data_IF_509896271192
#
_entry.id   IF_509896271192
#
_cell.length_a   1.000
_cell.length_b   1.000
_cell.length_c   1.000
_cell.angle_alpha   90.00
_cell.angle_beta   90.00
_cell.angle_gamma   90.00
#
_symmetry.space_group_name_H-M   'P 1'
#
loop_
_entity.id
_entity.type
_entity.pdbx_description
1 polymer ?
#
# COMPACT_ATOMS: atom_id res chain seq x y z
N UNK A 1 -20.19 -24.53 -5.68
CA UNK A 1 -21.39 -24.46 -5.79
C UNK A 1 -21.50 -22.99 -6.08
N UNK A 2 -22.31 -23.01 -6.94
CA UNK A 2 -22.68 -21.28 -7.22
C UNK A 2 -23.76 -20.81 -6.48
N UNK A 3 -23.16 -19.78 -5.30
CA UNK A 3 -24.53 -19.39 -5.24
C UNK A 3 -24.69 -18.48 -5.98
N UNK A 4 -26.31 -18.32 -5.79
CA UNK A 4 -26.78 -17.19 -7.08
C UNK A 4 -26.69 -15.57 -6.04
N UNK A 5 -26.97 -14.97 -6.87
CA UNK A 5 -26.96 -13.36 -6.23
C UNK A 5 -28.16 -13.39 -5.46
N UNK A 6 -27.84 -12.90 -4.13
CA UNK A 6 -28.93 -12.52 -3.67
C UNK A 6 -29.37 -11.09 -2.12
N UNK A 7 -30.00 -10.66 -2.67
CA UNK A 7 -29.71 -9.50 -1.46
C UNK A 7 -31.31 -8.88 -1.15
N UNK A 8 -31.62 -8.21 0.04
CA UNK A 8 -32.90 -7.35 0.41
C UNK A 8 -32.74 -5.99 0.15
N UNK A 9 -31.78 -5.87 -0.17
CA UNK A 9 -30.96 -4.45 -0.53
C UNK A 9 -31.21 -3.18 -1.77
N UNK A 10 -32.59 -3.05 -2.07
CA UNK A 10 -32.83 -3.00 -3.58
C UNK A 10 -31.81 -1.67 -4.17
N UNK A 11 -30.98 -1.36 -3.52
CA UNK A 11 -29.83 -0.15 -4.09
C UNK A 11 -28.95 -1.52 -4.88
N UNK A 12 -28.86 -2.45 -4.51
CA UNK A 12 -27.75 -3.29 -5.37
C UNK A 12 -28.02 -3.86 -5.98
N UNK A 13 -29.54 -3.92 -6.48
CA UNK A 13 -29.61 -5.07 -7.77
C UNK A 13 -29.10 -4.09 -9.13
N UNK A 14 -29.31 -2.86 -9.17
CA UNK A 14 -28.96 -2.16 -10.54
C UNK A 14 -27.25 -2.02 -10.18
N UNK A 15 -26.26 -1.96 -9.30
CA UNK A 15 -25.21 -2.24 -9.04
C UNK A 15 -24.75 -3.66 -9.83
N UNK A 16 -25.34 -4.82 -9.16
CA UNK A 16 -25.07 -6.23 -9.45
C UNK A 16 -25.15 -5.89 -11.05
N UNK A 17 -26.27 -5.64 -11.98
CA UNK A 17 -26.50 -5.70 -13.15
C UNK A 17 -25.24 -5.02 -14.05
N UNK A 18 -25.11 -3.89 -13.25
CA UNK A 18 -23.95 -3.40 -13.86
C UNK A 18 -22.53 -4.49 -13.73
N UNK A 19 -21.94 -4.27 -13.04
CA UNK A 19 -21.14 -5.76 -12.03
C UNK A 19 -20.88 -6.71 -13.40
N UNK A 20 -22.29 -7.63 -13.48
CA UNK A 20 -22.60 -8.67 -13.99
C UNK A 20 -22.13 -7.98 -15.59
N UNK A 21 -22.17 -6.50 -16.33
CA UNK A 21 -22.36 -6.57 -17.76
C UNK A 21 -20.51 -5.80 -17.80
N UNK A 22 -19.71 -5.83 -17.28
CA UNK A 22 -18.78 -5.32 -16.91
C UNK A 22 -18.62 -3.50 -17.19
N UNK A 23 -19.99 -2.88 -16.66
CA UNK A 23 -20.06 -1.66 -16.60
C UNK A 23 -19.46 -0.94 -15.76
N UNK A 24 -18.69 0.24 -15.88
CA UNK A 24 -17.78 0.93 -14.78
C UNK A 24 -19.21 1.59 -13.76
N UNK A 25 -18.78 1.13 -12.35
CA UNK A 25 -19.21 2.41 -11.26
C UNK A 25 -19.65 3.77 -11.57
N UNK A 26 -20.42 4.13 -10.85
CA UNK A 26 -19.96 5.67 -10.67
C UNK A 26 -20.01 6.25 -9.47
N UNK A 27 -20.13 7.24 -8.78
CA UNK A 27 -20.23 7.65 -7.65
C UNK A 27 -21.47 7.28 -6.53
N UNK A 28 -22.70 7.20 -7.03
CA UNK A 28 -23.79 6.53 -6.23
C UNK A 28 -23.84 5.49 -6.50
N UNK A 29 -23.83 4.82 -7.19
CA UNK A 29 -23.21 3.09 -7.30
C UNK A 29 -22.40 2.86 -6.19
N UNK A 30 -20.98 3.31 -5.84
CA UNK A 30 -20.15 3.43 -4.73
C UNK A 30 -20.25 3.86 -3.43
N UNK A 31 -21.71 5.00 -3.70
CA UNK A 31 -21.99 5.10 -2.13
C UNK A 31 -23.24 4.24 -1.77
N UNK A 32 -23.29 3.69 -2.80
CA UNK A 32 -24.57 2.59 -2.18
C UNK A 32 -23.86 1.16 -1.54
N UNK A 33 -22.59 0.86 -2.40
CA UNK A 33 -22.00 -0.03 -2.05
C UNK A 33 -21.21 -0.14 -0.11
N UNK A 34 -21.10 1.33 0.11
CA UNK A 34 -20.38 1.63 1.05
C UNK A 34 -21.68 1.63 2.28
N UNK A 35 -22.74 1.86 1.96
CA UNK A 35 -24.20 2.55 2.62
C UNK A 35 -24.86 0.89 3.32
N UNK A 36 -24.70 0.18 2.48
CA UNK A 36 -25.43 -1.03 2.59
C UNK A 36 -24.87 -1.78 3.79
N UNK A 37 -26.21 -2.46 4.29
CA UNK A 37 -25.59 -3.75 5.56
C UNK A 37 -25.30 -5.00 5.14
N UNK A 38 -25.51 -4.90 3.89
CA UNK A 38 -25.35 -6.55 3.51
C UNK A 38 -24.02 -6.33 2.32
N UNK A 39 -22.69 -6.82 3.85
CA UNK A 39 -22.00 -6.71 3.14
C UNK A 39 -21.38 -8.41 2.33
N UNK A 40 -22.00 -9.32 2.45
CA UNK A 40 -21.88 -10.65 1.51
C UNK A 40 -22.70 -10.76 0.15
N UNK A 41 -23.35 -9.93 -0.11
CA UNK A 41 -24.12 -9.31 -1.59
C UNK A 41 -22.57 -8.26 -1.97
N UNK A 42 -22.43 -7.46 -1.36
CA UNK A 42 -21.34 -6.65 -1.60
C UNK A 42 -19.95 -7.75 -2.21
N UNK A 43 -19.44 -8.61 -0.52
CA UNK A 43 -18.45 -9.42 -1.11
C UNK A 43 -18.51 -10.52 -2.64
N UNK A 44 -19.99 -10.91 -2.67
CA UNK A 44 -19.82 -11.66 -3.57
C UNK A 44 -19.63 -10.89 -4.94
N UNK A 45 -20.15 -9.99 -5.27
CA UNK A 45 -19.89 -8.79 -6.51
C UNK A 45 -18.37 -9.08 -6.75
N UNK A 46 -17.58 -8.32 -5.73
CA UNK A 46 -16.18 -8.03 -5.65
C UNK A 46 -15.44 -9.44 -5.83
N UNK A 47 -15.78 -10.64 -5.40
CA UNK A 47 -15.40 -11.88 -5.39
C UNK A 47 -15.16 -12.15 -6.84
N UNK A 48 -16.90 -11.86 -7.51
CA UNK A 48 -17.30 -12.26 -9.08
C UNK A 48 -15.92 -11.21 -9.81
N UNK A 49 -15.72 -10.26 -9.73
CA UNK A 49 -15.18 -9.38 -10.66
C UNK A 49 -13.18 -10.37 -10.34
N UNK A 50 -12.93 -10.04 -8.87
CA UNK A 50 -11.27 -10.72 -8.61
C UNK A 50 -11.30 -12.26 -9.23
N UNK A 51 -12.00 -13.38 -9.24
CA UNK A 51 -12.19 -14.66 -9.77
C UNK A 51 -12.08 -14.24 -11.36
N UNK A 52 -13.06 -13.26 -12.18
CA UNK A 52 -12.53 -13.26 -13.34
C UNK A 52 -11.41 -12.66 -13.72
N UNK A 53 -10.65 -11.69 -13.32
CA UNK A 53 -9.58 -11.25 -13.06
C UNK A 53 -8.50 -11.99 -12.98
N UNK A 54 -8.47 -12.75 -11.84
CA UNK A 54 -7.26 -13.59 -11.34
C UNK A 54 -7.07 -15.15 -11.46
N UNK A 55 -8.32 -15.49 -12.17
CA UNK A 55 -9.12 -17.18 -11.29
C UNK A 55 -8.89 -17.64 -9.78
N UNK A 56 -8.12 -18.53 -9.52
CA UNK A 56 -7.58 -19.04 -8.03
C UNK A 56 -6.69 -18.14 -7.16
N UNK A 57 -5.20 -17.70 -8.55
CA UNK A 57 -4.29 -16.87 -8.06
C UNK A 57 -4.62 -15.81 -7.34
N UNK A 58 -3.60 -16.13 -5.98
CA UNK A 58 -2.99 -15.42 -4.93
C UNK A 58 -2.19 -15.45 -4.69
N UNK A 59 -1.43 -13.63 -5.25
CA UNK A 59 -0.53 -13.29 -5.04
C UNK A 59 0.35 -12.71 -3.61
N UNK A 60 1.74 -13.24 -3.81
CA UNK A 60 2.60 -12.32 -2.26
C UNK A 60 3.98 -12.62 -2.90
N UNK A 61 4.80 -11.57 -2.03
CA UNK A 61 5.79 -11.45 -1.86
C UNK A 61 7.05 -11.85 -1.27
N UNK A 62 8.14 -12.06 -1.48
CA UNK A 62 9.24 -11.85 -0.45
C UNK A 62 9.73 -10.74 -0.34
N UNK A 63 9.55 -9.84 0.41
CA UNK A 63 10.38 -8.48 0.95
C UNK A 63 10.79 -7.94 2.17
N UNK A 64 11.24 -7.06 2.48
CA UNK A 64 11.94 -6.27 3.52
C UNK A 64 11.67 -5.27 3.95
N UNK A 65 11.51 -4.53 4.74
CA UNK A 65 11.45 -2.58 5.23
C UNK A 65 12.35 -2.90 5.26
N UNK A 66 12.68 -0.66 5.19
CA UNK A 66 13.99 -0.54 5.35
C UNK A 66 13.49 1.20 5.86
N UNK A 67 13.66 1.59 7.27
CA UNK A 67 13.27 2.67 7.47
C UNK A 67 14.49 3.85 7.95
N UNK A 68 15.35 4.13 7.23
CA UNK A 68 16.51 4.62 7.18
C UNK A 68 16.30 5.76 8.18
N UNK A 69 15.27 6.45 8.20
CA UNK A 69 15.03 7.75 9.53
C UNK A 69 13.42 7.66 9.85
N UNK A 70 13.55 8.08 10.66
CA UNK A 70 12.12 8.45 11.70
C UNK A 70 12.09 10.05 12.00
N UNK A 71 12.92 10.30 12.02
CA UNK A 71 13.08 12.29 12.18
C UNK A 71 12.27 12.87 10.56
N UNK A 72 11.41 13.49 11.30
CA UNK A 72 9.89 14.08 10.23
C UNK A 72 9.58 15.25 10.93
N UNK A 73 9.40 16.21 10.16
CA UNK A 73 9.21 17.69 9.74
C UNK A 73 7.75 17.40 9.53
N UNK A 74 6.90 16.67 8.96
CA UNK A 74 4.91 16.61 8.54
C UNK A 74 4.50 16.73 9.53
N UNK A 75 5.13 16.36 11.19
CA UNK A 75 4.22 16.22 12.64
C UNK A 75 2.72 15.73 12.32
N UNK A 76 2.12 14.57 11.18
CA UNK A 76 0.95 14.37 11.02
C UNK A 76 0.44 13.81 12.40
N UNK A 77 -0.77 13.97 12.64
CA UNK A 77 -1.31 13.60 13.70
C UNK A 77 -1.75 12.08 13.61
N UNK A 78 -2.12 11.85 12.94
CA UNK A 78 -2.21 10.46 12.08
C UNK A 78 -0.93 9.37 12.43
N UNK A 79 0.13 10.19 12.76
CA UNK A 79 1.51 9.47 12.51
C UNK A 79 2.21 8.93 13.98
N UNK A 80 2.58 7.94 14.76
CA UNK A 80 3.29 7.35 15.50
C UNK A 80 4.50 7.24 15.23
N UNK A 81 4.95 6.87 13.97
CA UNK A 81 6.30 6.87 13.92
C UNK A 81 7.20 8.20 13.59
N UNK A 82 6.96 8.81 12.94
CA UNK A 82 7.28 10.28 12.94
C UNK A 82 7.99 10.74 14.60
N UNK A 83 8.98 11.02 14.62
CA UNK A 83 10.11 11.94 15.35
C UNK A 83 10.52 13.25 15.24
N UNK A 84 9.95 14.44 16.27
CA UNK A 84 11.24 15.69 15.80
C UNK A 84 12.62 15.28 16.29
N UNK A 85 13.65 15.89 15.27
CA UNK A 85 15.18 15.89 15.20
C UNK A 85 15.37 15.97 16.97
N UNK A 86 16.26 15.17 17.97
CA UNK A 86 16.67 15.40 18.92
C UNK A 86 16.09 15.34 20.25
N UNK A 87 14.84 14.39 19.87
CA UNK A 87 14.15 13.71 20.71
C UNK A 87 14.13 12.30 20.97
N UNK A 88 13.70 11.80 22.16
CA UNK A 88 13.68 10.17 23.07
C UNK A 88 12.98 9.74 21.44
N UNK A 89 13.88 8.41 21.43
CA UNK A 89 13.92 7.42 20.22
C UNK A 89 13.50 7.81 18.71
N UNK A 90 14.35 9.19 18.24
CA UNK A 90 14.23 9.79 16.81
C UNK A 90 15.93 8.99 16.57
N UNK A 91 15.92 8.60 15.10
CA UNK A 91 16.99 8.17 14.59
C UNK A 91 17.19 8.46 13.08
N UNK A 92 18.18 8.57 12.51
CA UNK A 92 18.71 8.42 11.20
C UNK A 92 20.25 7.46 11.20
N UNK A 93 20.13 6.39 10.91
CA UNK A 93 20.82 5.40 9.75
C UNK A 93 21.78 6.19 9.39
N UNK A 94 23.44 5.55 9.51
CA UNK A 94 24.07 5.98 8.43
C UNK A 94 24.29 5.14 7.40
N UNK A 95 25.00 5.97 6.58
CA UNK A 95 25.05 4.79 5.02
C UNK A 95 25.62 3.12 5.40
N UNK A 96 26.49 3.02 6.07
CA UNK A 96 26.72 1.66 6.50
C UNK A 96 26.05 0.81 7.18
N UNK A 97 25.05 1.71 8.46
CA UNK A 97 24.16 0.80 8.92
C UNK A 97 22.86 0.48 7.96
N UNK A 98 22.48 1.23 7.83
CA UNK A 98 21.57 1.12 6.26
C UNK A 98 21.89 -0.19 6.01
N UNK A 99 23.09 -0.35 4.75
CA UNK A 99 23.48 -1.36 4.40
C UNK A 99 23.36 -2.73 5.17
N UNK A 100 23.72 -2.27 6.48
CA UNK A 100 23.94 -3.83 7.27
C UNK A 100 22.48 -4.30 7.86
N UNK A 101 21.97 -3.62 8.01
CA UNK A 101 20.17 -3.26 8.14
C UNK A 101 19.90 -4.33 7.30
N UNK A 102 19.79 -3.67 5.69
CA UNK A 102 19.47 -4.25 4.48
C UNK A 102 20.23 -5.87 4.52
N UNK A 103 21.28 -6.17 4.79
CA UNK A 103 22.17 -7.32 4.99
C UNK A 103 21.54 -8.29 5.98
N UNK A 104 20.86 -7.87 6.72
CA UNK A 104 20.72 -8.85 8.30
C UNK A 104 19.57 -9.36 7.74
N UNK A 105 19.45 -10.05 7.56
CA UNK A 105 18.38 -11.38 7.37
C UNK A 105 17.87 -11.44 5.31
N UNK A 106 18.97 -11.01 4.64
CA UNK A 106 19.21 -10.95 3.78
C UNK A 106 18.63 -12.26 3.17
N UNK A 107 18.14 -13.01 2.28
CA UNK A 107 18.29 -14.29 1.51
C UNK A 107 18.27 -14.35 -0.23
N UNK A 108 18.91 -15.14 -0.38
CA UNK A 108 18.73 -14.69 -2.12
C UNK A 108 16.84 -14.76 -2.54
N UNK A 109 16.32 -15.00 -1.77
CA UNK A 109 14.64 -15.10 -1.52
C UNK A 109 13.88 -13.93 -1.62
N UNK A 110 14.76 -12.69 -1.36
CA UNK A 110 14.32 -11.42 -0.97
C UNK A 110 13.98 -10.57 -2.42
N UNK A 111 13.16 -10.29 -3.17
CA UNK A 111 12.65 -9.62 -4.24
C UNK A 111 12.69 -8.19 -4.21
N UNK A 112 12.12 -7.23 -2.72
CA UNK A 112 12.11 -6.55 -2.88
C UNK A 112 12.52 -5.95 -1.60
N UNK A 113 12.94 -4.71 -1.12
CA UNK A 113 13.28 -3.34 -0.58
C UNK A 113 11.92 -2.18 -0.66
N UNK A 114 11.39 -2.62 0.50
CA UNK A 114 10.27 -1.18 0.70
C UNK A 114 11.44 -0.72 1.52
N UNK A 115 11.44 1.06 0.79
CA UNK A 115 12.41 2.07 1.85
C UNK A 115 11.51 3.09 1.47
N UNK A 116 11.06 3.63 2.77
CA UNK A 116 10.05 5.01 3.31
C UNK A 116 10.50 5.64 4.54
N UNK A 117 11.07 6.54 5.32
CA UNK A 117 10.99 7.02 6.08
C UNK A 117 10.68 8.73 6.27
N UNK A 118 11.37 9.06 7.81
CA UNK A 118 10.58 10.28 7.80
C UNK A 118 11.31 11.67 6.67
N UNK A 119 10.66 12.69 7.09
CA UNK A 119 10.87 14.14 6.37
C UNK A 119 12.06 14.70 6.67
N UNK A 120 13.66 14.22 6.61
CA UNK A 120 14.32 14.68 7.58
C UNK A 120 14.87 15.95 7.16
N UNK A 121 15.08 17.30 8.26
CA UNK A 121 15.28 18.73 8.11
C UNK A 121 16.85 18.71 7.38
N UNK A 122 17.39 18.05 7.56
CA UNK A 122 19.32 18.55 7.64
C UNK A 122 19.83 17.60 6.87
N UNK A 123 19.35 15.87 6.37
CA UNK A 123 19.66 15.15 5.07
C UNK A 123 19.95 15.92 4.39
N UNK A 124 21.49 15.94 3.19
CA UNK A 124 21.13 16.08 1.86
C UNK A 124 20.44 15.06 1.40
N UNK A 125 20.20 15.90 0.04
CA UNK A 125 19.59 14.90 -0.97
C UNK A 125 20.32 13.79 -1.33
N UNK A 126 22.38 14.45 -1.53
CA UNK A 126 22.99 13.36 -1.91
C UNK A 126 23.07 11.83 -0.76
N UNK A 127 22.50 11.92 0.34
CA UNK A 127 22.56 10.70 1.39
C UNK A 127 21.74 9.98 0.85
N UNK A 128 20.02 10.37 0.09
CA UNK A 128 19.35 9.34 -0.55
C UNK A 128 19.91 8.54 -2.03
N UNK A 129 20.89 9.73 -2.60
CA UNK A 129 21.24 8.85 -3.41
C UNK A 129 22.18 8.00 -3.46
N UNK A 130 22.85 8.29 -2.13
CA UNK A 130 24.44 7.32 -2.36
C UNK A 130 23.80 5.96 -1.49
N UNK A 131 22.14 6.08 -0.55
CA UNK A 131 21.82 4.50 0.09
C UNK A 131 21.05 3.71 -0.58
N UNK A 132 20.53 4.21 -2.20
CA UNK A 132 20.19 4.14 -3.05
C UNK A 132 21.09 3.40 -3.79
N UNK A 133 21.90 3.77 -4.53
CA UNK A 133 23.07 3.81 -4.89
C UNK A 133 23.92 2.35 -4.45
N UNK A 134 23.98 2.41 -3.13
CA UNK A 134 24.87 1.64 -2.49
C UNK A 134 23.62 0.25 -2.29
N UNK A 135 22.89 0.38 -1.90
CA UNK A 135 21.98 -0.81 -1.94
C UNK A 135 22.02 -1.61 -3.49
N UNK A 136 21.36 -0.88 -4.87
CA UNK A 136 21.42 -1.17 -5.81
C UNK A 136 22.97 -2.13 -6.21
N UNK A 137 24.13 -1.30 -5.49
CA UNK A 137 25.56 -2.48 -5.91
C UNK A 137 25.70 -3.44 -4.98
N UNK A 138 24.97 -3.58 -3.48
CA UNK A 138 25.50 -4.67 -2.79
C UNK A 138 24.14 -5.47 -3.52
N UNK A 139 23.18 -5.56 -4.13
CA UNK A 139 21.60 -6.13 -3.83
C UNK A 139 21.15 -6.01 -5.81
N UNK A 140 22.24 -6.12 -6.40
CA UNK A 140 21.43 -5.79 -7.43
C UNK A 140 20.43 -6.26 -8.15
N UNK A 141 20.59 -7.55 -7.63
CA UNK A 141 18.84 -8.47 -8.00
C UNK A 141 17.59 -8.10 -7.40
N UNK A 142 17.73 -7.11 -6.27
CA UNK A 142 16.47 -6.61 -5.74
C UNK A 142 15.97 -5.31 -6.16
N UNK A 143 14.78 -5.57 -6.37
CA UNK A 143 13.91 -4.53 -6.51
C UNK A 143 14.03 -2.97 -5.57
N UNK A 144 14.12 -2.27 -5.44
CA UNK A 144 14.48 -0.99 -5.03
C UNK A 144 12.87 -0.18 -5.29
N UNK A 145 11.80 -0.56 -4.11
CA UNK A 145 10.88 0.64 -4.15
C UNK A 145 11.08 1.03 -3.19
N UNK A 146 10.63 3.15 -3.36
CA UNK A 146 11.91 3.83 -2.72
C UNK A 146 10.83 5.16 -2.72
N UNK A 147 10.60 5.83 -1.62
CA UNK A 147 10.25 7.04 -1.49
C UNK A 147 8.66 7.29 -2.14
N UNK A 148 8.03 7.99 -1.13
CA UNK A 148 6.31 7.91 -1.31
C UNK A 148 6.66 9.62 -2.61
N UNK A 149 5.46 10.14 -2.54
CA UNK A 149 5.19 11.34 -3.32
C UNK A 149 5.42 12.07 -2.37
N UNK A 150 5.06 12.02 -1.45
CA UNK A 150 5.48 13.27 -0.14
C UNK A 150 6.89 13.28 0.18
N UNK A 151 7.65 12.05 0.24
CA UNK A 151 8.71 12.09 0.04
C UNK A 151 9.69 12.78 -1.12
N UNK A 152 9.43 12.81 -2.54
CA UNK A 152 9.82 12.90 -3.88
C UNK A 152 9.42 14.51 -3.56
N UNK A 153 8.10 15.22 -3.37
CA UNK A 153 8.24 16.64 -3.19
C UNK A 153 8.94 16.94 -2.16
N UNK A 154 9.44 16.71 -1.03
CA UNK A 154 9.94 17.12 -0.18
C UNK A 154 11.51 17.13 -0.61
N UNK A 155 12.09 16.39 -1.11
CA UNK A 155 13.46 15.98 -1.31
C UNK A 155 13.37 16.86 -2.74
N UNK A 156 12.54 17.34 -3.15
CA UNK A 156 12.83 18.16 -4.62
C UNK A 156 12.83 19.97 -4.36
N UNK A 157 11.76 19.98 -3.24
CA UNK A 157 12.05 21.37 -2.53
C UNK A 157 13.78 21.38 -1.84
N UNK A 158 13.69 20.66 -0.68
CA UNK A 158 14.87 20.45 0.07
C UNK A 158 16.25 20.61 -1.05
N UNK A 159 16.57 20.06 -2.22
CA UNK A 159 17.76 19.83 -3.37
C UNK A 159 17.39 21.18 -4.38
N UNK A 160 16.32 22.09 -4.02
CA UNK A 160 15.92 23.24 -4.99
C UNK A 160 15.92 22.66 -6.27
N UNK A 161 15.03 21.29 -6.88
CA UNK A 161 15.28 20.80 -7.85
C UNK A 161 13.46 21.35 -8.35
N UNK A 162 13.63 20.35 -9.72
CA UNK A 162 11.63 20.15 -9.70
C UNK A 162 11.70 18.71 -9.55
N UNK A 163 10.08 18.76 -9.64
CA UNK A 163 10.00 17.17 -9.38
C UNK A 163 10.67 16.19 -10.37
N UNK A 164 10.82 16.42 -11.76
CA UNK A 164 11.06 15.44 -12.98
C UNK A 164 12.71 15.70 -12.59
N UNK A 165 13.91 16.14 -11.89
CA UNK A 165 15.12 16.32 -11.78
C UNK A 165 14.95 15.59 -11.03
N UNK A 166 14.67 15.69 -9.26
CA UNK A 166 14.76 14.65 -8.54
C UNK A 166 14.27 13.09 -8.83
N UNK A 167 13.42 13.12 -9.80
CA UNK A 167 12.45 11.67 -10.09
C UNK A 167 13.83 11.15 -11.07
N UNK A 168 14.55 11.78 -11.93
CA UNK A 168 15.66 11.51 -12.93
C UNK A 168 16.49 11.09 -12.23
N UNK A 169 17.46 11.49 -10.96
CA UNK A 169 18.48 11.31 -9.84
C UNK A 169 18.43 10.37 -9.46
N UNK A 170 17.05 10.41 -8.56
CA UNK A 170 16.39 8.98 -8.04
C UNK A 170 16.42 8.03 -9.09
N UNK A 171 16.44 7.80 -10.36
CA UNK A 171 15.83 6.77 -11.04
C UNK A 171 17.11 6.56 -11.42
N UNK A 172 17.98 7.34 -11.86
CA UNK A 172 19.74 6.91 -12.36
C UNK A 172 20.32 6.13 -10.77
N UNK A 173 19.72 6.60 -9.80
CA UNK A 173 20.50 6.23 -8.41
C UNK A 173 19.93 4.57 -8.26
N UNK A 174 19.18 4.05 -8.84
CA UNK A 174 18.33 3.00 -9.28
C UNK A 174 17.19 2.67 -8.36
N UNK A 175 16.21 3.76 -7.90
CA UNK A 175 15.16 3.47 -8.07
C UNK A 175 13.98 2.80 -8.68
N UNK A 176 13.65 1.51 -8.75
CA UNK A 176 12.83 1.11 -9.76
C UNK A 176 11.73 1.15 -9.68
N UNK A 177 10.71 1.73 -8.25
CA UNK A 177 9.44 1.80 -7.97
C UNK A 177 9.10 2.70 -6.85
N UNK A 178 7.92 3.34 -6.89
CA UNK A 178 7.96 3.86 -6.02
C UNK A 178 6.43 3.34 -5.03
N UNK A 179 6.37 3.64 -3.53
CA UNK A 179 5.47 2.89 -2.60
C UNK A 179 4.18 4.30 -2.92
N UNK A 180 2.89 3.93 -2.41
CA UNK A 180 1.88 4.71 -2.50
C UNK A 180 1.22 5.49 -1.04
N UNK A 181 2.18 5.71 -0.60
CA UNK A 181 2.40 5.75 0.96
C UNK A 181 2.17 7.68 0.59
N UNK A 182 1.68 8.13 1.73
CA UNK A 182 1.11 9.55 1.73
C UNK A 182 0.04 10.18 1.15
N UNK A 183 -0.60 9.17 0.67
CA UNK A 183 -1.94 9.50 -0.03
C UNK A 183 -2.78 10.02 0.73
N UNK A 184 -3.31 9.42 1.94
CA UNK A 184 -3.95 9.05 3.04
C UNK A 184 -5.33 9.53 2.64
N UNK A 185 -6.29 10.70 2.35
CA UNK A 185 -7.46 11.02 2.00
C UNK A 185 -7.35 12.63 1.04
N UNK A 186 -7.47 12.49 0.04
CA UNK A 186 -7.19 13.39 -1.03
C UNK A 186 -8.22 14.79 -0.58
N UNK A 187 -9.15 14.47 -0.26
CA UNK A 187 -10.06 15.63 0.60
C UNK A 187 -9.65 16.38 1.58
N UNK A 188 -9.18 17.85 1.15
CA UNK A 188 -8.72 18.61 1.65
C UNK A 188 -9.18 19.01 3.52
N UNK A 189 -10.34 19.23 3.21
CA UNK A 189 -11.05 18.78 4.99
C UNK A 189 -10.41 17.63 5.61
N UNK A 190 -10.48 16.65 5.45
CA UNK A 190 -9.82 15.70 5.95
C UNK A 190 -7.94 15.73 6.40
N UNK A 191 -7.72 16.24 5.08
CA UNK A 191 -5.95 16.51 5.08
C UNK A 191 -5.32 17.43 6.43
N UNK A 192 -6.33 18.87 6.40
CA UNK A 192 -5.72 19.70 6.84
C UNK A 192 -6.19 18.76 8.67
N UNK A 193 -7.19 18.05 8.80
CA UNK A 193 -6.82 17.34 10.26
C UNK A 193 -5.89 16.35 10.89
N UNK A 194 -5.31 15.67 9.49
CA UNK A 194 -4.30 15.12 9.81
C UNK A 194 -3.15 14.77 9.20
N UNK A 195 -2.90 15.52 7.98
CA UNK A 195 -1.61 16.01 7.81
C UNK A 195 -1.30 17.27 6.91
N UNK A 196 -1.71 18.05 7.37
CA UNK A 196 -1.89 19.69 6.89
C UNK A 196 -0.71 20.20 6.39
N UNK A 197 0.86 19.62 6.89
CA UNK A 197 1.84 19.82 6.23
C UNK A 197 2.48 19.14 5.23
N UNK A 198 1.90 18.11 4.78
CA UNK A 198 2.03 17.40 3.40
C UNK A 198 1.64 18.29 2.33
N UNK A 199 1.99 17.60 0.81
CA UNK A 199 1.41 18.36 -0.08
C UNK A 199 0.11 17.67 -0.30
N UNK A 200 -0.78 18.56 -0.73
CA UNK A 200 -2.40 18.10 -1.31
C UNK A 200 -2.65 17.19 -1.52
N UNK A 201 -3.72 17.22 -1.74
CA UNK A 201 -4.00 15.77 -2.86
C UNK A 201 -3.71 15.31 -4.46
N UNK A 202 -3.75 17.02 -4.97
CA UNK A 202 -3.56 16.79 -5.78
C UNK A 202 -2.18 17.08 -6.59
N UNK A 203 -1.38 17.89 -5.64
CA UNK A 203 0.08 17.56 -5.96
C UNK A 203 0.63 16.25 -5.75
N UNK A 204 0.00 15.11 -5.05
CA UNK A 204 0.06 13.80 -4.84
C UNK A 204 0.18 12.92 -6.37
N UNK A 205 -1.19 13.32 -6.95
CA UNK A 205 -2.04 12.83 -8.08
C UNK A 205 -0.71 13.59 -8.97
N UNK A 206 -0.52 14.47 -9.28
CA UNK A 206 0.59 15.33 -10.29
C UNK A 206 1.61 14.56 -10.10
N UNK A 207 2.42 14.16 -8.69
CA UNK A 207 3.82 13.70 -8.82
C UNK A 207 3.67 12.04 -9.32
N UNK A 208 2.89 11.78 -9.22
CA UNK A 208 2.43 10.23 -8.93
C UNK A 208 2.20 9.93 -10.61
N UNK A 209 1.69 10.70 -11.13
CA UNK A 209 1.45 10.94 -12.66
C UNK A 209 2.13 11.20 -13.63
N UNK A 210 3.67 12.16 -13.29
CA UNK A 210 4.78 12.56 -13.83
C UNK A 210 5.84 11.04 -13.35
N UNK A 211 5.46 10.41 -12.58
CA UNK A 211 6.39 9.11 -12.32
C UNK A 211 6.30 8.25 -13.07
N UNK A 212 5.04 8.20 -13.61
CA UNK A 212 4.54 7.33 -14.49
C UNK A 212 4.63 7.62 -15.47
N UNK A 213 4.80 8.81 -15.97
CA UNK A 213 4.96 9.12 -17.53
C UNK A 213 6.83 8.87 -17.87
N UNK A 214 7.27 8.87 -16.36
CA UNK A 214 8.98 8.49 -16.84
C UNK A 214 9.00 7.34 -16.51
N UNK A 215 7.81 6.19 -16.55
CA UNK A 215 8.11 4.58 -16.56
C UNK A 215 8.27 3.86 -15.14
N UNK A 216 8.61 4.89 -14.35
CA UNK A 216 8.36 4.32 -12.69
C UNK A 216 6.87 3.91 -12.56
N UNK A 217 6.57 2.80 -12.31
CA UNK A 217 5.20 2.24 -11.55
C UNK A 217 5.11 2.46 -10.11
N UNK A 218 3.86 2.39 -9.53
CA UNK A 218 3.66 3.24 -8.27
C UNK A 218 2.58 2.05 -7.82
N UNK A 219 2.57 1.58 -6.05
CA UNK A 219 1.87 1.65 -5.71
C UNK A 219 0.36 2.89 -5.19
N UNK A 220 -0.71 2.67 -4.99
CA UNK A 220 -1.53 3.76 -4.58
C UNK A 220 -2.17 3.03 -3.29
N UNK A 221 -2.73 3.96 -2.19
CA UNK A 221 -2.85 3.70 -1.15
C UNK A 221 -4.11 4.75 -0.63
N UNK A 222 -4.88 4.14 0.33
CA UNK A 222 -6.06 5.10 0.81
C UNK A 222 -5.85 4.64 2.60
N UNK A 223 -5.55 5.52 3.64
CA UNK A 223 -6.06 5.38 4.97
C UNK A 223 -7.24 6.01 5.42
N UNK A 224 -7.80 4.90 5.56
CA UNK A 224 -9.17 4.54 6.70
C UNK A 224 -10.00 4.09 7.21
N UNK A 225 -10.47 4.82 8.25
CA UNK A 225 -11.37 4.27 9.58
C UNK A 225 -10.52 5.58 10.00
N UNK A 226 -10.91 6.61 10.35
CA UNK A 226 -10.53 7.89 10.93
C UNK A 226 -11.32 9.06 10.79
N UNK A 227 -11.42 10.12 10.24
CA UNK A 227 -11.93 11.40 10.24
C UNK A 227 -12.93 11.60 9.35
N UNK A 228 -12.58 10.47 7.84
CA UNK A 228 -13.20 10.18 6.48
C UNK A 228 -14.67 10.30 6.91
N UNK A 229 -15.20 10.36 5.68
CA UNK A 229 -17.15 9.31 5.72
C UNK A 229 -16.67 8.67 3.92
N UNK A 230 -17.74 8.36 3.34
CA UNK A 230 -18.34 7.63 2.43
C UNK A 230 -17.58 8.48 0.88
N UNK A 231 -18.26 9.45 1.14
CA UNK A 231 -17.88 10.59 0.34
C UNK A 231 -16.51 11.06 -0.23
N UNK A 232 -15.84 11.08 1.08
CA UNK A 232 -14.10 11.45 0.92
C UNK A 232 -13.50 9.86 0.19
N UNK A 233 -13.85 8.96 0.92
CA UNK A 233 -13.59 7.27 0.40
C UNK A 233 -13.43 7.37 -1.07
N UNK A 234 -14.76 7.56 -1.48
CA UNK A 234 -15.67 7.53 -2.93
C UNK A 234 -14.63 8.09 -3.78
N UNK A 235 -14.60 9.89 -3.55
CA UNK A 235 -13.78 10.54 -4.40
C UNK A 235 -12.59 9.77 -4.48
N UNK A 236 -11.75 9.62 -3.13
CA UNK A 236 -10.14 9.17 -3.86
C UNK A 236 -10.04 7.98 -4.57
N UNK A 237 -10.79 7.12 -4.37
CA UNK A 237 -11.36 5.99 -5.38
C UNK A 237 -11.30 6.80 -7.14
N UNK A 238 -12.18 7.31 -6.98
CA UNK A 238 -12.88 7.84 -8.43
C UNK A 238 -11.25 8.40 -9.22
N UNK A 239 -10.56 9.80 -7.60
CA UNK A 239 -9.44 10.29 -8.36
C UNK A 239 -8.37 9.61 -8.83
N UNK A 240 -8.27 7.83 -8.21
CA UNK A 240 -7.16 7.33 -8.37
C UNK A 240 -7.87 6.43 -9.76
N UNK A 241 -8.60 6.65 -9.92
CA UNK A 241 -9.25 5.56 -11.19
C UNK A 241 -9.17 5.97 -12.60
N UNK A 242 -9.09 7.63 -12.08
CA UNK A 242 -8.79 8.69 -13.44
C UNK A 242 -7.34 8.74 -14.03
N UNK A 243 -6.73 8.45 -12.80
CA UNK A 243 -5.53 8.99 -12.93
C UNK A 243 -4.62 7.39 -13.92
N UNK A 244 -5.41 6.52 -12.94
CA UNK A 244 -4.95 4.93 -13.85
C UNK A 244 -5.49 5.30 -15.27
N UNK A 245 -6.47 5.54 -15.08
CA UNK A 245 -7.09 5.62 -17.07
C UNK A 245 -5.67 6.22 -17.68
N UNK A 246 -5.38 7.25 -17.40
CA UNK A 246 -4.36 8.13 -18.13
C UNK A 246 -3.18 7.61 -18.46
N UNK A 247 -2.66 6.66 -17.17
CA UNK A 247 -1.24 6.63 -17.13
C UNK A 247 -0.86 5.19 -17.13
N UNK A 248 -1.80 4.42 -16.80
CA UNK A 248 -1.87 2.90 -16.15
C UNK A 248 -0.60 2.59 -15.17
N UNK A 249 -0.17 3.56 -14.62
CA UNK A 249 1.22 3.41 -14.02
C UNK A 249 1.16 2.85 -12.41
N UNK A 250 -0.30 2.64 -11.72
CA UNK A 250 -0.17 2.20 -10.66
C UNK A 250 -0.32 0.27 -11.03
N UNK A 251 0.61 -0.05 -10.01
CA UNK A 251 0.35 -1.49 -9.82
C UNK A 251 -0.05 -2.60 -9.01
N UNK A 252 -0.73 -1.85 -7.91
CA UNK A 252 -2.04 -2.59 -6.77
C UNK A 252 -2.47 -1.16 -6.05
N UNK A 253 -3.85 -1.41 -5.79
CA UNK A 253 -4.19 -0.61 -4.65
C UNK A 253 -4.24 -1.00 -3.42
N UNK A 254 -3.68 -0.62 -2.23
CA UNK A 254 -3.29 -0.84 -0.89
C UNK A 254 -4.31 0.08 0.23
N UNK A 255 -5.65 -0.62 0.27
CA UNK A 255 -6.18 0.23 1.11
C UNK A 255 -5.36 -0.21 2.56
N UNK A 256 -4.94 0.85 3.56
CA UNK A 256 -4.84 1.00 5.05
C UNK A 256 -5.64 1.21 6.53
N UNK A 257 -5.60 0.53 6.81
CA UNK A 257 -6.47 0.80 8.12
C UNK A 257 -5.92 1.49 9.17
N UNK A 258 -6.67 2.52 9.81
CA UNK A 258 -6.25 3.68 10.37
C UNK A 258 -5.65 3.08 12.20
N UNK A 259 -4.92 3.24 12.83
CA UNK A 259 -3.89 2.51 14.33
C UNK A 259 -3.97 4.01 14.48
N UNK A 260 -5.11 4.41 15.69
CA UNK A 260 -4.94 5.54 16.48
C UNK A 260 -3.64 5.47 17.65
N UNK A 261 -3.53 4.28 18.36
CA UNK A 261 -2.56 4.19 19.01
C UNK A 261 -1.27 5.23 19.22
N UNK A 262 -0.74 5.27 20.18
CA UNK A 262 0.52 6.40 20.31
C UNK A 262 0.27 7.90 19.17
N UNK A 263 -0.93 7.80 18.61
CA UNK A 263 -1.16 9.55 18.00
C UNK A 263 -2.18 10.27 18.69
N UNK A 264 -1.86 11.52 17.82
CA UNK A 264 -2.75 12.46 18.89
C UNK A 264 -4.69 11.99 18.38
N UNK A 265 -4.50 11.39 17.91
CA UNK A 265 -6.08 10.81 16.95
C UNK A 265 -6.17 9.51 18.01
N UNK A 266 -5.50 9.39 18.95
CA UNK A 266 -5.88 7.55 19.83
C UNK A 266 -7.23 7.82 20.57
N UNK A 267 -8.36 8.93 20.62
CA UNK A 267 -9.49 8.96 21.02
C UNK A 267 -10.28 8.73 19.85
N UNK A 268 -10.04 8.24 18.69
CA UNK A 268 -10.85 7.39 17.61
C UNK A 268 -10.82 6.14 17.82
N UNK A 269 -11.61 5.54 17.52
CA UNK A 269 -11.85 3.92 17.84
C UNK A 269 -10.96 3.24 16.19
N UNK A 270 -10.42 1.99 16.74
CA UNK A 270 -9.38 1.06 15.61
C UNK A 270 -10.87 0.86 14.28
N UNK A 271 -10.57 0.18 13.50
CA UNK A 271 -11.42 -0.27 12.60
C UNK A 271 -11.93 -1.55 13.18
N UNK A 272 -13.00 -1.48 12.09
CA UNK A 272 -13.73 -3.26 12.91
C UNK A 272 -13.75 -4.11 11.54
N UNK A 273 -13.40 -5.20 11.37
CA UNK A 273 -13.34 -6.31 10.36
C UNK A 273 -14.18 -5.76 9.48
N UNK A 274 -15.23 -5.93 9.51
CA UNK A 274 -16.15 -5.74 8.88
C UNK A 274 -16.49 -4.23 7.62
N UNK A 275 -15.68 -3.49 8.77
CA UNK A 275 -15.20 -2.18 7.78
C UNK A 275 -13.93 -2.37 6.79
N UNK A 276 -12.86 -3.45 7.28
CA UNK A 276 -11.81 -3.83 6.38
C UNK A 276 -12.30 -4.33 5.60
N UNK A 277 -13.58 -5.62 5.41
CA UNK A 277 -13.60 -6.26 4.36
C UNK A 277 -14.45 -5.19 3.17
N UNK A 278 -15.40 -4.51 3.82
CA UNK A 278 -16.32 -3.74 2.85
C UNK A 278 -14.88 -2.74 1.74
N UNK A 279 -14.01 -2.32 2.87
CA UNK A 279 -12.97 -1.50 2.13
C UNK A 279 -11.93 -2.13 0.93
N UNK A 280 -12.08 -3.35 1.13
CA UNK A 280 -11.42 -4.35 0.15
C UNK A 280 -12.46 -4.14 -0.89
N UNK A 281 -13.20 -4.57 -0.97
CA UNK A 281 -14.70 -5.32 -1.50
C UNK A 281 -15.24 -4.15 -2.39
N UNK A 282 -15.24 -3.23 -1.67
CA UNK A 282 -15.71 -1.94 -2.46
C UNK A 282 -14.52 -1.08 -3.58
N UNK A 283 -13.51 -1.27 -2.99
CA UNK A 283 -12.10 -0.78 -3.68
C UNK A 283 -12.31 -1.66 -5.11
N UNK A 284 -11.97 -3.11 -4.66
CA UNK A 284 -12.01 -3.85 -6.23
C UNK A 284 -12.94 -3.47 -7.19
N UNK A 285 -14.51 -3.30 -6.88
CA UNK A 285 -15.70 -2.97 -7.88
C UNK A 285 -15.45 -1.58 -7.97
N UNK A 286 -15.01 -0.18 -8.04
CA UNK A 286 -14.82 0.58 -8.12
C UNK A 286 -13.42 0.61 -9.21
N UNK A 287 -12.67 0.16 -8.53
CA UNK A 287 -11.43 0.77 -9.31
C UNK A 287 -11.17 -0.46 -10.36
N UNK A 288 -11.89 -0.40 -11.43
CA UNK A 288 -12.41 -1.64 -12.47
C UNK A 288 -10.80 -1.65 -13.06
N UNK A 289 -10.07 -0.32 -13.36
CA UNK A 289 -8.48 -0.48 -14.15
C UNK A 289 -7.72 -1.23 -13.68
N UNK A 290 -7.36 -1.05 -12.26
CA UNK A 290 -6.26 -1.78 -11.39
C UNK A 290 -6.34 -3.12 -11.29
N UNK A 291 -4.92 -3.61 -11.82
CA UNK A 291 -4.78 -4.99 -11.84
C UNK A 291 -5.10 -5.54 -10.70
N UNK A 292 -4.55 -4.56 -9.32
CA UNK A 292 -4.37 -5.33 -8.12
C UNK A 292 -5.12 -5.08 -7.13
N UNK A 293 -5.97 -5.66 -6.12
CA UNK A 293 -6.13 -4.75 -4.65
C UNK A 293 -5.39 -5.92 -3.63
N UNK A 294 -4.82 -5.31 -2.31
CA UNK A 294 -4.06 -5.89 -1.81
C UNK A 294 -4.50 -6.00 -0.06
N UNK A 295 -4.70 -6.99 0.53
CA UNK A 295 -4.96 -6.76 1.50
C UNK A 295 -3.85 -7.28 2.15
N UNK A 296 -3.72 -6.02 2.73
CA UNK A 296 -2.35 -5.75 3.54
C UNK A 296 -1.91 -6.30 5.59
N UNK A 297 -1.77 -7.77 5.51
CA UNK A 297 -2.38 -8.11 6.68
C UNK A 297 -1.43 -7.47 7.77
N UNK A 298 -0.36 -6.70 7.81
CA UNK A 298 0.02 -6.14 8.80
C UNK A 298 -1.05 -5.14 9.79
N UNK A 299 -1.51 -4.09 9.20
CA UNK A 299 -2.82 -3.37 9.58
C UNK A 299 -4.42 -3.82 9.70
N UNK A 300 -4.87 -4.74 8.67
CA UNK A 300 -6.00 -5.66 9.08
C UNK A 300 -5.94 -7.02 9.72
N UNK A 301 -4.89 -7.22 10.25
CA UNK A 301 -4.51 -8.95 10.72
C UNK A 301 -4.75 -10.07 9.81
N UNK A 302 -4.30 -11.28 10.04
CA UNK A 302 -3.86 -12.14 9.35
C UNK A 302 -5.26 -12.61 8.80
N UNK A 303 -5.54 -12.71 10.12
CA UNK A 303 -7.37 -13.32 9.97
C UNK A 303 -8.27 -12.42 8.89
N UNK A 304 -8.59 -11.34 9.12
CA UNK A 304 -8.92 -10.21 8.09
C UNK A 304 -8.42 -10.12 6.73
N UNK A 305 -6.94 -10.38 6.41
CA UNK A 305 -6.67 -10.26 5.47
C UNK A 305 -6.98 -11.62 4.35
N UNK A 306 -7.15 -12.68 5.03
CA UNK A 306 -7.26 -14.04 4.80
C UNK A 306 -8.57 -14.13 4.24
N UNK A 307 -9.71 -13.56 4.82
CA UNK A 307 -10.85 -13.57 4.69
C UNK A 307 -11.21 -12.37 3.86
N UNK A 308 -10.30 -11.48 3.14
CA UNK A 308 -10.63 -10.31 2.34
C UNK A 308 -10.27 -11.40 0.69
N UNK A 309 -9.35 -12.06 0.99
CA UNK A 309 -9.12 -13.07 -0.18
C UNK A 309 -10.30 -13.52 -1.10
N UNK A 310 -11.64 -13.90 -0.40
CA UNK A 310 -12.55 -13.95 -0.62
C UNK A 310 -13.53 -12.97 -1.03
N UNK A 311 -13.64 -11.29 -0.65
CA UNK A 311 -14.00 -9.99 -0.97
C UNK A 311 -13.12 -9.21 -2.02
N UNK A 312 -12.39 -9.49 -2.75
CA UNK A 312 -12.22 -9.07 -3.98
C UNK A 312 -10.76 -8.96 -3.54
N UNK A 313 -9.96 -9.20 -2.90
CA UNK A 313 -8.63 -9.18 -2.70
C UNK A 313 -7.66 -10.35 -3.64
N UNK A 314 -6.72 -10.07 -4.20
CA UNK A 314 -6.26 -10.83 -5.27
C UNK A 314 -4.84 -11.07 -4.24
N UNK A 315 -4.11 -10.33 -3.80
CA UNK A 315 -2.53 -10.22 -2.58
C UNK A 315 -2.78 -9.73 -1.44
N UNK A 316 -2.33 -10.54 -0.41
CA UNK A 316 -1.81 -10.74 0.63
C UNK A 316 -0.78 -10.34 1.27
N UNK A 317 0.03 -9.07 0.48
CA UNK A 317 1.27 -8.33 0.66
C UNK A 317 2.80 -9.60 0.14
N UNK A 318 3.63 -9.28 1.62
CA UNK A 318 4.70 -10.50 1.76
C UNK A 318 4.84 -10.68 3.28
N UNK A 319 6.35 -10.49 3.38
CA UNK A 319 7.06 -11.31 4.57
C UNK A 319 6.83 -10.19 5.37
N UNK A 320 7.36 -9.15 4.92
CA UNK A 320 7.53 -7.57 5.45
C UNK A 320 7.87 -7.64 6.43
N UNK A 321 9.16 -8.18 6.48
CA UNK A 321 10.16 -8.37 7.56
C UNK A 321 10.60 -6.85 8.58
N UNK A 322 10.90 -6.74 9.66
CA UNK A 322 10.76 -4.88 10.06
C UNK A 322 10.30 -4.17 9.57
N UNK A 323 8.81 -4.47 9.37
CA UNK A 323 7.86 -3.65 9.86
C UNK A 323 7.80 -2.28 11.16
N UNK A 324 8.15 -1.38 11.25
CA UNK A 324 8.07 -0.16 12.29
C UNK A 324 7.22 0.70 12.33
N UNK A 325 6.63 1.01 11.61
CA UNK A 325 5.52 2.28 11.05
C UNK A 325 4.33 2.16 11.69
N UNK A 326 3.81 1.23 11.45
CA UNK A 326 2.43 0.94 12.62
C UNK A 326 2.26 -0.22 13.93
N UNK A 327 4.05 -0.71 13.86
CA UNK A 327 3.75 -1.13 15.34
C UNK A 327 4.33 -0.26 16.22
N UNK A 328 4.69 1.04 16.04
CA UNK A 328 4.87 2.30 16.62
C UNK A 328 3.31 3.04 16.81
N UNK A 329 2.51 2.40 16.16
CA UNK A 329 1.21 3.07 16.25
C UNK A 329 -0.06 1.83 16.87
N UNK A 330 1.05 0.55 17.53
CA UNK A 330 0.19 -0.34 18.30
C UNK A 330 -0.49 -1.50 17.40
N UNK A 331 -0.23 -1.41 16.56
CA UNK A 331 -0.18 -2.85 15.65
C UNK A 331 0.32 -4.13 16.41
N UNK A 332 -0.47 -4.76 16.48
CA UNK A 332 -0.14 -6.33 17.39
C UNK A 332 0.54 -7.62 16.75
N UNK A 333 -0.10 -7.51 15.70
CA UNK A 333 0.88 -8.36 14.24
C UNK A 333 1.78 -8.43 14.34
N UNK A 334 2.87 -9.95 14.02
CA UNK A 334 4.03 -10.09 14.33
C UNK A 334 5.01 -9.12 13.54
N UNK A 335 6.10 -9.06 13.68
CA UNK A 335 7.08 -8.14 12.56
C UNK A 335 7.37 -8.75 11.43
N UNK A 336 7.08 -9.96 11.17
CA UNK A 336 6.96 -10.22 9.73
C UNK A 336 6.16 -12.05 9.81
N UNK A 337 6.26 -12.19 8.55
CA UNK A 337 5.22 -13.68 8.14
C UNK A 337 6.23 -14.62 7.04
N UNK A 338 6.69 -15.79 8.01
CA UNK A 338 7.33 -17.05 6.81
C UNK A 338 6.56 -16.59 5.58
N UNK A 339 7.15 -17.41 4.76
CA UNK A 339 6.40 -17.27 3.36
C UNK A 339 5.81 -18.66 3.10
N UNK A 340 6.27 -19.88 4.29
CA UNK A 340 5.30 -20.93 4.25
C UNK A 340 3.78 -20.32 5.25
N UNK A 341 3.78 -19.76 5.45
CA UNK A 341 2.75 -18.87 6.45
C UNK A 341 1.65 -18.45 5.97
N UNK A 342 2.28 -17.66 4.87
CA UNK A 342 1.26 -17.34 4.07
C UNK A 342 0.68 -17.87 3.03
N UNK A 343 1.60 -19.02 2.02
CA UNK A 343 1.27 -19.98 1.10
C UNK A 343 0.02 -20.84 1.81
N UNK A 344 0.43 -20.89 3.38
CA UNK A 344 -0.50 -21.84 4.43
C UNK A 344 -1.99 -20.92 4.20
N UNK A 345 -2.51 -19.25 4.71
CA UNK A 345 -3.20 -18.85 4.90
C UNK A 345 -4.18 -19.01 3.43
N UNK A 346 -3.10 -18.34 2.19
CA UNK A 346 -3.60 -18.21 0.85
C UNK A 346 -4.68 -19.63 0.79
N UNK A 347 -3.98 -20.86 1.24
CA UNK A 347 -4.61 -22.58 0.44
C UNK A 347 -5.92 -22.18 1.31
N UNK A 348 -5.49 -22.21 2.51
CA UNK A 348 -6.65 -22.27 3.62
C UNK A 348 -8.20 -20.98 3.04
N UNK A 349 -7.83 -20.30 2.58
CA UNK A 349 -8.50 -19.65 1.63
C UNK A 349 -9.30 -20.51 0.77
N UNK A 350 -8.74 -21.25 -0.03
CA UNK A 350 -9.12 -21.93 -1.08
C UNK A 350 -8.58 -21.10 -2.17
N UNK A 351 -7.51 -20.61 -2.37
CA UNK A 351 -6.79 -20.02 -2.95
C UNK A 351 -5.65 -20.54 -3.63
N UNK A 352 -4.83 -20.55 -4.76
CA UNK A 352 -3.19 -21.21 -5.52
C UNK A 352 -2.64 -19.80 -5.22
N UNK A 353 -1.60 -20.29 -4.25
CA UNK A 353 -0.84 -19.52 -4.08
C UNK A 353 0.68 -19.04 -4.98
N UNK A 354 0.71 -17.66 -5.45
CA UNK A 354 1.68 -17.09 -6.75
C UNK A 354 2.85 -16.36 -6.08
N UNK A 355 3.87 -16.57 -5.71
CA UNK A 355 4.82 -15.77 -5.49
C UNK A 355 5.10 -14.95 -6.49
N UNK A 356 5.26 -14.08 -6.50
CA UNK A 356 5.63 -12.40 -7.47
C UNK A 356 6.61 -11.56 -7.01
N UNK A 357 7.18 -11.16 -7.83
CA UNK A 357 8.48 -10.02 -7.54
C UNK A 357 7.75 -8.56 -7.65
N UNK A 358 8.16 -7.44 -7.19
CA UNK A 358 7.60 -6.17 -7.62
C UNK A 358 6.61 -5.89 -8.81
N UNK A 359 7.22 -6.56 -9.54
CA UNK A 359 6.39 -6.36 -11.15
C UNK A 359 5.09 -7.71 -10.95
N UNK A 360 4.68 -7.77 -10.43
CA UNK A 360 4.02 -9.25 -10.51
C UNK A 360 4.31 -10.01 -11.99
N UNK A 361 5.59 -10.44 -11.37
CA UNK A 361 5.83 -11.63 -12.53
C UNK A 361 6.40 -12.56 -11.70
N UNK A 362 5.74 -13.69 -11.94
CA UNK A 362 5.67 -15.13 -11.39
C UNK A 362 6.98 -15.31 -10.56
N UNK A 363 7.55 -15.71 -9.73
CA UNK A 363 8.53 -16.32 -9.00
C UNK A 363 8.54 -17.69 -9.09
N UNK A 364 9.78 -18.32 -9.88
CA UNK A 364 9.80 -19.61 -9.44
C UNK A 364 10.82 -20.07 -8.77
N UNK A 365 11.00 -20.42 -7.93
CA UNK A 365 11.74 -21.44 -6.47
C UNK A 365 12.49 -22.63 -7.01
N UNK A 366 13.81 -22.94 -7.17
CA UNK A 366 13.86 -24.57 -7.24
C UNK A 366 14.04 -24.98 -5.67
N UNK A 367 14.28 -26.01 -5.58
CA UNK A 367 13.91 -27.32 -4.19
C UNK A 367 15.43 -26.24 -3.46
N UNK A 368 16.44 -25.93 -3.94
CA UNK A 368 17.37 -25.18 -3.15
C UNK A 368 17.50 -24.31 -2.00
N UNK A 369 16.78 -23.62 -2.31
CA UNK A 369 16.23 -22.03 -2.14
C UNK A 369 14.90 -22.05 -1.44
N UNK A 370 14.17 -23.25 -1.29
CA UNK A 370 13.08 -23.33 -0.33
C UNK A 370 13.24 -23.77 0.89
N UNK A 371 14.45 -23.83 1.23
CA UNK A 371 15.31 -24.36 2.97
C UNK A 371 16.15 -23.32 3.68
N UNK A 372 16.19 -22.10 2.83
CA UNK A 372 17.01 -20.91 3.45
C UNK A 372 15.86 -19.90 4.03
N UNK A 373 14.60 -20.12 3.55
CA UNK A 373 13.55 -18.78 4.25
C UNK A 373 12.98 -19.57 5.32
N UNK A 374 13.78 -19.56 6.43
CA UNK A 374 13.38 -20.58 7.84
C UNK A 374 13.30 -18.48 8.30
#
# INVERSE_FOLDING_TARGET
MTHSFQTDDARLGPVHDKVMAGERLNTDDALALYRTGDILAVGWMANHVRERMHGDKTYFNVNRHLNPTNVCVAACRLCAFGRKKDTPGAYTMALEEAFETAASGYTEAVTEFHIVGGLHPDLPFQYFLDLISGLKRRFPQVHLKAFTMVEVAYLSKRAKLSIRETLEQLKAAGVDSLPGGGAEIFADRVRHIICDHKIDGDQWLDTAKLAHQMGLKSNATMLYGHVENDEDRVDHLLKLRALQDETHGFQTFIPLAFHPDNTPLQHLPRTSGMLDIKQIAVSRLVLDNFPHVKAYWQMMTPKIAQIALRFGADDIDGTVIEEKIYHDAGATTPQGMRRQDLVRLIREAGREPVERDTLYRPVTRTETTMTVAV
#
